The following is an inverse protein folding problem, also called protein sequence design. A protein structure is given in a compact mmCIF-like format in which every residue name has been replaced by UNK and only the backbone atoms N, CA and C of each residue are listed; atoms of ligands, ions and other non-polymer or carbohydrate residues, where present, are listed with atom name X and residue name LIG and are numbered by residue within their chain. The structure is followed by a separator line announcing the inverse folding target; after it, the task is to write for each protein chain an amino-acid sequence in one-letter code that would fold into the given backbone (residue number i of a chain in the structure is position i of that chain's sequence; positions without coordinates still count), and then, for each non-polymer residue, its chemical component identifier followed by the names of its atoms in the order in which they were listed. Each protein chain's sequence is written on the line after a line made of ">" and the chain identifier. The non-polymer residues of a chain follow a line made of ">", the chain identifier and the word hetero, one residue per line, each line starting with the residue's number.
data_IF_575592497173
#
_entry.id   IF_575592497173
#
_cell.length_a   1.000
_cell.length_b   1.000
_cell.length_c   1.000
_cell.angle_alpha   90.00
_cell.angle_beta   90.00
_cell.angle_gamma   90.00
#
_symmetry.space_group_name_H-M   'P 1'
#
loop_
_entity.id
_entity.type
_entity.pdbx_description
1 polymer ?
#
# COMPACT_ATOMS: atom_id res chain seq x y z
N UNK A 1 1.85 -21.60 6.04
CA UNK A 1 2.02 -20.65 5.27
C UNK A 1 2.92 -20.76 4.09
N UNK A 2 3.91 -20.90 3.88
CA UNK A 2 4.27 -21.07 2.27
C UNK A 2 3.71 -22.09 1.73
N UNK A 3 2.88 -22.91 1.98
CA UNK A 3 2.50 -23.86 0.84
C UNK A 3 1.00 -22.91 0.38
N UNK A 4 0.36 -22.17 0.96
CA UNK A 4 -0.97 -21.92 0.88
C UNK A 4 -0.58 -20.52 -0.42
N UNK A 5 0.33 -19.61 -0.09
CA UNK A 5 1.49 -18.54 -1.36
C UNK A 5 1.82 -19.24 -2.16
N UNK A 6 2.30 -20.32 -2.72
CA UNK A 6 3.55 -20.80 -3.58
C UNK A 6 1.76 -21.27 -4.53
N UNK A 7 1.05 -22.29 -3.45
CA UNK A 7 -0.35 -22.68 -4.27
C UNK A 7 -1.45 -21.64 -5.23
N UNK A 8 -1.38 -20.46 -4.32
CA UNK A 8 -1.98 -18.86 -5.47
C UNK A 8 -1.37 -18.49 -6.28
N UNK A 9 0.33 -18.54 -6.12
CA UNK A 9 0.92 -17.82 -7.32
C UNK A 9 0.74 -18.96 -8.74
N UNK A 10 0.75 -20.24 -8.29
CA UNK A 10 0.69 -21.37 -9.65
C UNK A 10 -0.67 -21.31 -10.00
N UNK A 11 -1.73 -21.27 -9.34
CA UNK A 11 -3.40 -20.72 -9.43
C UNK A 11 -3.60 -19.46 -10.58
N UNK A 12 -2.84 -18.34 -10.06
CA UNK A 12 -2.71 -17.28 -10.72
C UNK A 12 -1.76 -17.01 -11.89
N UNK A 13 -0.68 -18.28 -11.84
CA UNK A 13 -0.20 -18.18 -13.41
C UNK A 13 -0.60 -19.25 -14.27
N UNK A 14 -1.25 -20.06 -14.06
CA UNK A 14 -2.03 -21.28 -14.63
C UNK A 14 -3.62 -20.08 -15.50
N UNK A 15 -4.30 -18.99 -14.40
CA UNK A 15 -5.11 -18.40 -15.71
C UNK A 15 -4.71 -17.37 -16.02
N UNK A 16 -3.32 -16.86 -15.92
CA UNK A 16 -3.01 -15.63 -16.78
C UNK A 16 -2.45 -16.93 -18.08
N UNK A 17 -2.04 -17.51 -18.12
CA UNK A 17 -1.46 -18.54 -19.42
C UNK A 17 -2.74 -19.04 -20.13
N UNK A 18 -4.01 -19.32 -19.35
CA UNK A 18 -5.22 -19.94 -20.14
C UNK A 18 -5.62 -18.50 -21.03
N UNK A 19 -5.20 -18.01 -20.36
CA UNK A 19 -5.51 -16.63 -21.10
C UNK A 19 -5.12 -15.88 -22.30
N UNK A 20 -3.65 -16.13 -22.17
CA UNK A 20 -2.88 -16.29 -23.20
C UNK A 20 -3.26 -17.10 -24.83
N UNK A 21 -3.75 -17.69 -24.11
CA UNK A 21 -4.30 -19.00 -24.89
C UNK A 21 -5.29 -18.37 -25.34
N UNK A 22 -6.51 -18.02 -24.70
CA UNK A 22 -7.33 -17.27 -25.60
C UNK A 22 -7.10 -16.41 -26.59
N UNK A 23 -6.27 -15.43 -26.21
CA UNK A 23 -5.31 -14.28 -27.08
C UNK A 23 -5.41 -15.09 -28.66
N UNK A 24 -4.36 -15.99 -28.20
CA UNK A 24 -3.72 -16.45 -29.54
C UNK A 24 -4.64 -17.82 -30.42
N UNK A 25 -5.69 -17.97 -29.28
CA UNK A 25 -6.94 -18.59 -30.57
C UNK A 25 -7.57 -17.72 -30.90
N UNK A 26 -7.77 -16.43 -30.67
CA UNK A 26 -9.18 -15.18 -31.07
C UNK A 26 -8.05 -14.81 -32.62
N UNK A 27 -6.34 -14.99 -32.58
CA UNK A 27 -6.01 -13.95 -33.08
C UNK A 27 -5.59 -12.89 -33.02
N UNK A 28 -5.51 -12.28 -31.46
CA UNK A 28 -6.05 -10.99 -30.72
C UNK A 28 -4.35 -10.97 -30.30
N UNK A 29 -2.90 -11.89 -30.72
CA UNK A 29 -1.96 -12.03 -30.14
C UNK A 29 -0.80 -13.13 -30.65
N UNK A 30 0.11 -13.33 -31.13
CA UNK A 30 1.02 -13.85 -31.57
C UNK A 30 2.15 -13.99 -30.72
N UNK A 31 3.03 -15.25 -31.22
CA UNK A 31 4.09 -15.93 -30.07
C UNK A 31 5.08 -14.66 -30.02
N UNK A 32 5.24 -13.60 -31.24
CA UNK A 32 6.22 -12.60 -31.02
C UNK A 32 5.85 -11.37 -29.44
N UNK A 33 4.31 -11.24 -29.73
CA UNK A 33 3.96 -10.40 -28.63
C UNK A 33 4.26 -10.94 -27.19
N UNK A 34 4.35 -12.16 -27.07
CA UNK A 34 4.95 -12.51 -25.47
C UNK A 34 5.98 -11.88 -25.00
N UNK A 35 6.82 -10.97 -25.77
CA UNK A 35 8.30 -10.70 -25.37
C UNK A 35 7.80 -8.96 -24.38
N UNK A 36 6.66 -8.47 -25.54
CA UNK A 36 6.11 -6.96 -24.96
C UNK A 36 4.49 -7.26 -23.92
N UNK A 37 4.53 -8.72 -23.45
CA UNK A 37 3.35 -9.05 -22.84
C UNK A 37 3.41 -7.93 -21.23
N UNK A 38 2.19 -7.21 -20.64
CA UNK A 38 2.26 -7.21 -19.53
C UNK A 38 1.15 -7.63 -18.97
N UNK A 39 1.30 -7.84 -17.70
CA UNK A 39 -0.42 -8.30 -16.96
C UNK A 39 -0.40 -7.76 -15.37
N UNK A 40 -1.58 -6.74 -15.69
CA UNK A 40 -1.71 -6.40 -14.51
C UNK A 40 -2.77 -7.53 -14.21
N UNK A 41 -2.80 -7.77 -12.45
CA UNK A 41 -3.82 -8.80 -11.81
C UNK A 41 -4.75 -8.37 -11.46
N UNK A 42 -4.94 -6.83 -11.76
CA UNK A 42 -6.41 -6.49 -10.87
C UNK A 42 -6.83 -7.01 -9.64
N UNK A 43 -8.25 -7.81 -9.99
CA UNK A 43 -8.19 -8.16 -8.37
C UNK A 43 -8.90 -9.75 -8.37
N UNK A 44 -7.81 -10.98 -8.12
CA UNK A 44 -8.25 -12.56 -8.30
C UNK A 44 -7.82 -12.52 -6.85
N UNK A 45 -8.75 -13.74 -5.97
CA UNK A 45 -9.26 -13.79 -5.18
C UNK A 45 -9.11 -15.17 -5.30
N UNK A 46 -8.96 -16.31 -4.43
CA UNK A 46 -9.11 -17.68 -4.47
C UNK A 46 -10.20 -18.01 -3.22
N UNK A 47 -11.88 -18.53 -3.72
CA UNK A 47 -12.56 -19.10 -3.27
C UNK A 47 -11.67 -20.42 -2.25
N UNK A 48 -12.93 -20.92 -1.18
CA UNK A 48 -12.99 -22.08 -0.62
C UNK A 48 -13.11 -23.58 -0.92
N UNK A 49 -13.39 -23.16 -2.30
CA UNK A 49 -13.27 -24.55 -3.49
C UNK A 49 -11.93 -24.38 -4.20
N UNK A 50 -10.77 -23.71 -3.60
CA UNK A 50 -9.55 -23.29 -4.88
C UNK A 50 -9.71 -23.22 -5.75
N UNK A 51 -10.40 -22.28 -6.50
CA UNK A 51 -10.58 -21.64 -7.52
C UNK A 51 -10.51 -19.89 -7.25
N UNK A 52 -9.54 -19.71 -8.04
CA UNK A 52 -9.19 -17.84 -8.51
C UNK A 52 -10.86 -17.14 -9.20
N UNK A 53 -11.13 -16.38 -8.03
CA UNK A 53 -12.18 -15.65 -9.36
C UNK A 53 -11.85 -14.60 -9.05
N UNK A 54 -12.10 -13.45 -10.55
CA UNK A 54 -12.14 -12.08 -10.32
C UNK A 54 -11.85 -11.25 -11.58
N UNK A 55 -11.16 -10.18 -11.52
CA UNK A 55 -11.21 -9.66 -13.14
C UNK A 55 -9.03 -9.26 -12.83
N UNK A 56 -8.75 -9.39 -14.16
CA UNK A 56 -7.67 -9.10 -14.91
C UNK A 56 -7.47 -8.46 -16.10
N UNK A 57 -6.27 -7.86 -16.23
CA UNK A 57 -5.77 -7.22 -17.61
C UNK A 57 -4.52 -7.70 -18.12
N UNK A 58 -4.47 -8.14 -19.50
CA UNK A 58 -3.49 -7.93 -20.43
C UNK A 58 -3.47 -7.61 -21.37
N UNK A 59 -2.03 -6.98 -21.51
CA UNK A 59 -1.56 -5.98 -22.00
C UNK A 59 -0.76 -6.30 -23.18
N UNK A 60 -1.08 -6.33 -24.63
CA UNK A 60 -0.48 -6.35 -25.90
C UNK A 60 -0.44 -5.18 -26.48
N UNK A 61 1.27 -5.25 -26.78
CA UNK A 61 1.78 -4.25 -27.88
C UNK A 61 0.50 -3.15 -28.02
N UNK A 62 0.20 -2.55 -26.28
CA UNK A 62 0.16 -1.38 -25.97
C UNK A 62 -1.99 -1.26 -25.97
N UNK A 63 -2.24 -2.50 -26.20
CA UNK A 63 -3.74 -2.99 -26.36
C UNK A 63 -4.35 -3.54 -25.10
N UNK A 64 -5.16 -2.93 -24.26
CA UNK A 64 -5.41 -4.00 -23.39
C UNK A 64 -6.38 -4.92 -22.89
N UNK A 65 -6.63 -6.16 -23.17
CA UNK A 65 -8.00 -7.29 -22.88
C UNK A 65 -7.78 -7.32 -21.50
N UNK A 66 -9.22 -7.34 -21.10
CA UNK A 66 -9.85 -8.27 -20.19
C UNK A 66 -10.61 -8.95 -19.81
N UNK A 67 -10.31 -9.59 -18.83
CA UNK A 67 -10.40 -11.33 -18.36
C UNK A 67 -11.37 -11.51 -16.66
N UNK A 68 -12.42 -11.93 -16.82
CA UNK A 68 -13.18 -12.33 -15.92
C UNK A 68 -12.72 -13.98 -15.39
N UNK A 69 -12.51 -13.86 -14.51
CA UNK A 69 -12.02 -15.36 -13.72
C UNK A 69 -13.64 -16.04 -12.47
N UNK A 70 -14.68 -16.93 -13.07
CA UNK A 70 -15.84 -17.31 -12.38
C UNK A 70 -15.96 -18.82 -12.02
N UNK A 71 -16.30 -19.16 -11.35
CA UNK A 71 -16.16 -20.65 -10.63
C UNK A 71 -16.01 -21.79 -11.88
N UNK A 72 -14.18 -21.44 -11.42
CA UNK A 72 -13.21 -21.96 -12.67
C UNK A 72 -13.40 -21.69 -14.40
N UNK A 73 -14.54 -20.77 -15.09
CA UNK A 73 -14.44 -20.22 -16.37
C UNK A 73 -13.87 -19.29 -16.33
N UNK A 74 -12.67 -18.96 -17.28
CA UNK A 74 -12.36 -17.70 -18.13
C UNK A 74 -13.46 -17.15 -19.33
N UNK A 75 -13.27 -15.86 -18.91
CA UNK A 75 -14.27 -15.28 -19.89
C UNK A 75 -12.95 -14.04 -20.42
N UNK A 76 -13.20 -13.83 -21.24
CA UNK A 76 -12.84 -12.29 -21.92
C UNK A 76 -14.08 -11.29 -21.93
N UNK A 77 -13.71 -10.31 -21.44
CA UNK A 77 -15.09 -9.50 -20.97
C UNK A 77 -14.93 -8.20 -21.97
N UNK A 78 -15.84 -7.57 -22.53
CA UNK A 78 -15.73 -6.54 -23.17
C UNK A 78 -15.63 -5.09 -22.13
N UNK A 79 -15.24 -4.76 -21.83
CA UNK A 79 -15.33 -3.15 -20.89
C UNK A 79 -14.04 -2.52 -21.31
N UNK A 80 -14.23 -1.56 -20.85
CA UNK A 80 -13.26 0.22 -21.36
C UNK A 80 -12.27 -0.09 -19.76
N UNK A 81 -11.51 0.65 -20.17
CA UNK A 81 -10.16 1.04 -18.63
C UNK A 81 -11.25 1.48 -17.43
N UNK A 82 -11.76 2.43 -18.13
CA UNK A 82 -12.74 2.92 -16.58
C UNK A 82 -13.54 2.15 -16.37
N UNK A 83 -14.50 1.68 -16.83
CA UNK A 83 -15.13 0.23 -16.06
C UNK A 83 -14.70 -0.79 -15.50
N UNK A 84 -13.19 -0.79 -16.06
CA UNK A 84 -12.49 -2.22 -15.46
C UNK A 84 -12.43 -1.57 -13.96
N UNK A 85 -11.32 -0.19 -14.09
CA UNK A 85 -11.21 0.14 -12.76
C UNK A 85 -11.69 0.65 -12.04
N UNK A 86 -13.09 0.64 -12.08
CA UNK A 86 -14.35 1.47 -11.43
C UNK A 86 -14.86 -0.35 -10.19
N UNK A 87 -14.41 -1.15 -11.55
CA UNK A 87 -14.91 -2.58 -10.73
C UNK A 87 -13.77 -3.24 -9.92
N UNK A 88 -12.83 -2.94 -10.04
CA UNK A 88 -11.50 -3.38 -9.39
C UNK A 88 -11.78 -2.87 -8.32
N UNK A 89 -11.83 -1.19 -8.07
CA UNK A 89 -11.98 -0.77 -7.49
C UNK A 89 -13.55 -0.59 -6.06
N UNK A 90 -14.22 -1.02 -6.85
CA UNK A 90 -15.50 -1.80 -6.05
C UNK A 90 -15.23 -3.16 -5.29
N UNK A 91 -14.69 -4.12 -6.00
CA UNK A 91 -14.34 -5.50 -5.51
C UNK A 91 -13.19 -5.62 -4.52
N UNK A 92 -12.48 -4.56 -4.50
CA UNK A 92 -11.72 -4.21 -3.55
C UNK A 92 -12.12 -3.89 -2.10
N UNK A 93 -13.15 -2.59 -2.54
CA UNK A 93 -13.70 -2.57 -1.21
C UNK A 93 -14.90 -3.04 -0.40
N UNK A 94 -15.15 -4.67 -1.20
CA UNK A 94 -16.19 -5.79 -0.88
C UNK A 94 -15.50 -7.25 -0.50
N UNK A 95 -14.10 -7.05 -0.86
CA UNK A 95 -13.57 -7.90 -0.72
C UNK A 95 -13.56 -8.98 1.19
N UNK A 96 -13.05 -7.83 1.53
CA UNK A 96 -13.04 -8.37 3.20
C UNK A 96 -14.69 -8.95 3.79
N UNK A 97 -15.47 -7.98 3.33
CA UNK A 97 -16.56 -8.94 3.35
C UNK A 97 -17.03 -10.17 2.62
N UNK A 98 -16.60 -10.63 2.06
CA UNK A 98 -16.62 -11.31 1.30
C UNK A 98 -15.56 -12.77 1.40
N UNK A 99 -14.62 -12.66 2.01
CA UNK A 99 -13.71 -13.27 2.86
C UNK A 99 -14.16 -14.01 4.02
N UNK A 100 -15.09 -13.00 4.69
CA UNK A 100 -15.69 -13.20 6.66
C UNK A 100 -16.21 -14.00 6.46
N UNK A 101 -16.66 -15.25 5.30
CA UNK A 101 -17.29 -16.11 5.26
C UNK A 101 -16.23 -17.49 5.90
N UNK A 102 -14.74 -17.33 5.45
CA UNK A 102 -13.98 -18.55 5.73
C UNK A 102 -12.89 -18.33 7.14
N UNK A 103 -13.26 -17.30 8.03
CA UNK A 103 -12.99 -17.25 9.10
C UNK A 103 -13.79 -16.33 10.15
N UNK A 104 -14.46 -16.36 10.96
CA UNK A 104 -15.32 -15.96 12.13
C UNK A 104 -14.33 -14.46 12.45
N UNK A 105 -15.14 -13.51 12.45
CA UNK A 105 -13.86 -12.24 12.64
C UNK A 105 -13.71 -12.69 14.63
N UNK A 106 -12.20 -12.69 15.14
CA UNK A 106 -12.05 -12.39 16.23
C UNK A 106 -12.85 -11.40 17.02
N UNK A 107 -13.02 -11.64 18.09
CA UNK A 107 -13.60 -10.50 18.94
C UNK A 107 -12.86 -9.21 19.14
N UNK A 108 -11.22 -9.32 19.38
CA UNK A 108 -10.33 -8.00 18.88
C UNK A 108 -10.98 -7.41 17.71
N UNK A 109 -10.78 -8.03 16.77
CA UNK A 109 -11.26 -7.56 15.44
C UNK A 109 -12.20 -6.65 15.65
N UNK A 110 -13.51 -7.83 16.04
CA UNK A 110 -14.99 -7.04 16.14
C UNK A 110 -14.94 -5.58 17.19
N UNK A 111 -14.32 -5.80 18.13
CA UNK A 111 -14.11 -4.49 18.91
C UNK A 111 -13.52 -3.67 18.06
N UNK A 112 -12.38 -3.63 17.23
CA UNK A 112 -11.38 -2.61 16.39
C UNK A 112 -12.68 -2.14 15.57
N UNK A 113 -13.40 -3.07 14.60
CA UNK A 113 -13.77 -2.76 13.54
C UNK A 113 -15.41 -1.88 14.53
N UNK A 114 -15.89 -1.90 15.18
CA UNK A 114 -16.89 -0.74 16.05
C UNK A 114 -16.44 -0.11 16.49
N UNK A 115 -15.18 0.34 17.06
CA UNK A 115 -14.57 1.34 17.49
C UNK A 115 -14.04 2.35 16.45
N UNK A 116 -13.63 1.73 15.29
CA UNK A 116 -13.19 2.70 13.94
C UNK A 116 -14.50 2.96 13.41
N UNK A 117 -15.56 2.46 13.21
CA UNK A 117 -17.05 2.75 12.19
C UNK A 117 -17.40 3.83 13.40
N UNK A 118 -17.40 3.77 14.77
CA UNK A 118 -17.59 4.95 15.39
C UNK A 118 -16.50 6.33 14.98
N UNK A 119 -15.90 6.20 14.94
CA UNK A 119 -14.96 7.33 14.48
C UNK A 119 -15.24 7.97 13.35
N UNK A 120 -15.28 7.10 12.11
CA UNK A 120 -15.68 7.29 10.85
C UNK A 120 -16.76 8.01 10.60
N UNK A 121 -17.50 7.28 11.21
CA UNK A 121 -19.31 8.14 11.49
C UNK A 121 -19.49 9.50 12.05
N UNK A 122 -18.84 9.41 12.95
CA UNK A 122 -18.65 11.02 13.88
C UNK A 122 -18.08 11.94 13.00
N UNK A 123 -17.31 11.56 11.68
CA UNK A 123 -16.46 12.29 10.89
C UNK A 123 -17.34 12.47 9.58
N UNK A 124 -18.60 11.96 9.52
CA UNK A 124 -19.39 11.92 8.25
C UNK A 124 -18.63 11.22 6.97
N UNK A 125 -17.85 10.37 7.07
CA UNK A 125 -17.44 9.95 6.31
C UNK A 125 -18.05 8.05 6.35
N UNK A 126 -18.18 8.23 4.86
CA UNK A 126 -18.77 6.76 4.54
C UNK A 126 -18.27 5.58 5.40
N UNK A 127 -18.61 4.63 5.42
CA UNK A 127 -18.55 3.21 6.17
C UNK A 127 -19.56 2.08 5.99
N UNK A 128 -18.94 0.63 5.40
CA UNK A 128 -19.99 -0.30 5.21
C UNK A 128 -19.85 -0.90 6.68
N UNK A 129 -20.91 -1.00 7.22
CA UNK A 129 -20.94 -2.13 8.68
C UNK A 129 -20.38 -3.63 8.59
N UNK A 130 -20.43 -4.09 7.32
CA UNK A 130 -19.83 -5.40 6.98
C UNK A 130 -18.30 -5.40 6.39
N UNK A 131 -17.71 -3.94 6.92
CA UNK A 131 -16.32 -4.04 6.64
C UNK A 131 -15.24 -4.52 7.12
N UNK A 132 -15.25 -5.92 7.18
CA UNK A 132 -14.08 -6.31 7.91
C UNK A 132 -12.40 -5.76 8.35
N UNK A 133 -12.49 -6.27 9.86
CA UNK A 133 -10.97 -5.68 10.40
C UNK A 133 -10.03 -6.88 8.92
N UNK A 134 -9.14 -6.52 8.23
CA UNK A 134 -8.12 -7.63 7.80
C UNK A 134 -7.05 -8.24 8.62
N UNK A 135 -6.58 -7.25 9.96
CA UNK A 135 -5.39 -7.66 10.70
C UNK A 135 -6.25 -8.27 11.23
N UNK A 136 -5.61 -9.99 12.18
CA UNK A 136 -5.67 -10.17 13.37
C UNK A 136 -4.83 -10.68 14.07
N UNK A 137 -4.65 -9.77 15.27
CA UNK A 137 -3.83 -9.84 16.32
C UNK A 137 -2.89 -10.77 16.84
N UNK A 138 -3.82 -12.30 16.49
CA UNK A 138 -3.18 -13.47 16.97
C UNK A 138 -1.80 -14.02 15.64
N UNK A 139 -1.91 -13.62 14.13
CA UNK A 139 -1.35 -13.28 13.50
C UNK A 139 -0.40 -12.41 12.90
N UNK A 140 -0.81 -11.24 13.21
CA UNK A 140 0.77 -10.32 13.11
C UNK A 140 1.59 -10.32 13.92
N UNK A 141 2.62 -10.15 13.06
CA UNK A 141 4.01 -9.37 13.97
C UNK A 141 4.63 -8.32 13.40
N UNK A 142 5.07 -7.56 14.04
CA UNK A 142 5.12 -6.00 14.38
C UNK A 142 6.68 -6.47 13.54
N UNK A 143 7.56 -5.57 12.87
CA UNK A 143 8.63 -5.39 12.54
C UNK A 143 9.36 -4.76 14.18
N UNK A 144 10.78 -5.28 14.56
CA UNK A 144 11.12 -4.67 15.66
C UNK A 144 11.30 -3.00 15.94
N UNK A 145 11.56 -2.46 16.81
CA UNK A 145 11.72 -0.93 16.49
C UNK A 145 13.14 -0.66 15.89
N UNK A 146 13.97 -1.08 15.93
CA UNK A 146 15.03 -0.44 15.01
C UNK A 146 15.10 -0.88 13.58
N UNK A 147 14.47 -1.70 13.29
CA UNK A 147 14.09 -1.98 11.48
C UNK A 147 13.09 -0.77 11.19
N UNK A 148 12.36 -0.52 12.12
CA UNK A 148 11.23 0.72 12.06
C UNK A 148 12.01 2.05 11.83
N UNK A 149 13.05 2.17 12.78
CA UNK A 149 13.97 3.53 13.35
C UNK A 149 14.71 3.31 12.04
N UNK A 150 15.40 2.69 11.40
CA UNK A 150 16.17 2.40 9.95
C UNK A 150 15.22 2.87 9.08
N UNK A 151 14.09 2.39 8.97
CA UNK A 151 13.71 2.36 7.76
C UNK A 151 13.37 4.36 7.84
N UNK A 152 12.93 4.70 8.75
CA UNK A 152 12.19 6.09 8.76
C UNK A 152 13.70 7.01 8.32
N UNK A 153 14.52 6.43 9.07
CA UNK A 153 16.15 7.74 8.76
C UNK A 153 16.14 7.60 7.16
N UNK A 154 16.52 6.00 6.78
CA UNK A 154 16.49 6.04 5.03
C UNK A 154 15.80 6.68 4.12
N UNK A 155 14.16 6.80 4.73
CA UNK A 155 12.71 7.17 3.77
C UNK A 155 13.16 8.80 4.13
N UNK A 156 13.43 9.10 5.74
CA UNK A 156 13.84 10.76 5.52
C UNK A 156 14.86 11.48 4.71
N UNK A 157 15.80 11.14 4.60
CA UNK A 157 17.44 11.67 3.62
C UNK A 157 16.95 11.49 2.62
N UNK A 158 16.11 10.33 2.12
CA UNK A 158 16.17 10.32 0.34
C UNK A 158 14.89 11.43 0.03
N UNK A 159 13.59 11.81 0.91
CA UNK A 159 12.69 13.00 0.82
C UNK A 159 13.49 14.04 1.11
N UNK A 160 14.91 14.08 1.63
CA UNK A 160 15.35 15.58 1.52
C UNK A 160 16.08 16.26 -0.03
N UNK A 161 16.67 14.89 -0.75
CA UNK A 161 16.94 14.82 -1.95
C UNK A 161 15.72 15.27 -2.97
N UNK A 162 14.77 14.61 -2.71
CA UNK A 162 13.67 14.55 -3.45
C UNK A 162 13.15 15.89 -3.51
N UNK A 163 13.27 16.56 -2.34
CA UNK A 163 12.69 18.32 -2.72
C UNK A 163 13.68 18.97 -2.65
N UNK A 164 15.11 18.53 -2.55
CA UNK A 164 15.57 19.28 -3.62
C UNK A 164 16.27 19.06 -5.19
N UNK A 165 15.51 18.28 -5.58
CA UNK A 165 15.20 17.74 -6.95
C UNK A 165 14.07 19.29 -7.86
N UNK A 166 13.05 19.11 -6.74
CA UNK A 166 11.85 20.31 -7.27
C UNK A 166 12.65 21.84 -6.91
N UNK A 167 13.66 21.74 -6.73
CA UNK A 167 14.24 23.36 -6.53
C UNK A 167 15.78 23.41 -7.39
N UNK A 168 15.98 22.85 -8.62
CA UNK A 168 16.84 22.37 -9.27
C UNK A 168 18.38 22.15 -8.65
N UNK A 169 18.04 21.65 -7.38
CA UNK A 169 19.51 21.52 -6.62
C UNK A 169 19.80 20.06 -6.25
N UNK A 170 19.41 18.82 -7.39
CA UNK A 170 19.56 17.56 -7.01
C UNK A 170 21.53 17.35 -6.28
N UNK A 171 21.62 17.85 -7.28
CA UNK A 171 23.38 17.12 -6.95
C UNK A 171 24.19 18.24 -5.70
N UNK A 172 23.48 19.01 -4.99
CA UNK A 172 24.10 19.70 -4.02
C UNK A 172 23.09 18.63 -2.87
N UNK A 173 21.78 18.31 -2.86
CA UNK A 173 21.12 18.07 -2.19
C UNK A 173 21.85 16.35 -1.72
N UNK A 174 21.96 15.32 -3.23
CA UNK A 174 22.72 13.97 -3.24
C UNK A 174 24.22 14.13 -2.28
N UNK A 175 25.32 15.09 -2.61
CA UNK A 175 26.41 15.83 -2.16
C UNK A 175 26.29 15.76 -0.75
N UNK A 176 25.22 16.18 -0.10
CA UNK A 176 25.17 16.19 1.44
C UNK A 176 24.58 15.46 2.23
N UNK A 177 23.17 14.27 1.60
CA UNK A 177 22.17 13.25 2.06
C UNK A 177 22.90 12.69 1.81
N UNK A 178 23.60 11.83 1.01
CA UNK A 178 24.09 10.63 0.30
C UNK A 178 25.15 10.00 1.53
N UNK A 179 26.14 11.00 1.87
CA UNK A 179 27.02 10.19 3.39
C UNK A 179 26.32 10.63 4.32
N UNK A 180 25.33 10.67 4.44
CA UNK A 180 24.54 10.74 5.72
C UNK A 180 23.83 9.45 5.89
N UNK A 181 23.01 8.95 4.76
CA UNK A 181 22.92 7.59 4.54
C UNK A 181 23.77 6.32 5.12
N UNK A 182 24.87 6.97 4.38
CA UNK A 182 25.87 6.02 4.49
C UNK A 182 26.50 5.94 5.95
N UNK A 183 26.42 7.21 6.73
CA UNK A 183 27.06 7.53 7.94
C UNK A 183 25.82 6.54 9.20
N UNK A 184 24.25 6.62 8.69
CA UNK A 184 23.75 6.03 9.41
C UNK A 184 23.58 4.49 9.10
N UNK A 185 24.44 4.09 8.28
CA UNK A 185 24.10 2.85 7.61
C UNK A 185 23.15 1.74 7.25
N UNK A 186 22.15 2.76 6.45
CA UNK A 186 20.89 2.47 6.39
C UNK A 186 20.63 2.71 4.76
N UNK A 187 21.82 2.16 3.84
CA UNK A 187 21.80 2.08 2.58
C UNK A 187 20.86 1.38 1.74
N UNK A 188 21.00 -0.45 2.63
CA UNK A 188 19.82 -1.22 2.85
C UNK A 188 18.31 -1.24 2.49
N UNK A 189 18.37 -0.58 3.39
CA UNK A 189 16.91 0.06 3.97
C UNK A 189 15.93 0.68 2.63
N UNK A 190 16.74 1.21 1.46
CA UNK A 190 16.68 1.78 0.69
C UNK A 190 15.07 1.07 0.01
N UNK A 191 13.89 1.46 -0.56
CA UNK A 191 13.23 0.60 -1.62
C UNK A 191 13.45 1.32 -2.97
N UNK A 192 13.06 0.57 -3.96
CA UNK A 192 13.31 0.70 -5.22
C UNK A 192 13.25 2.41 -5.92
N UNK A 193 12.34 3.40 -5.36
CA UNK A 193 11.93 4.58 -5.97
C UNK A 193 13.14 5.48 -5.44
N UNK A 194 13.54 5.08 -3.76
CA UNK A 194 14.73 5.39 -3.49
C UNK A 194 15.99 5.10 -3.83
N UNK A 195 16.47 4.25 -4.04
CA UNK A 195 17.44 3.91 -4.74
C UNK A 195 17.45 4.54 -6.28
N UNK A 196 16.29 4.34 -7.24
CA UNK A 196 16.63 5.40 -8.45
C UNK A 196 16.82 6.91 -7.94
N UNK A 197 16.66 7.41 -7.17
CA UNK A 197 16.95 8.83 -7.05
C UNK A 197 18.55 9.11 -6.39
N UNK A 198 18.97 8.18 -5.52
CA UNK A 198 20.24 7.81 -5.00
C UNK A 198 21.30 7.93 -6.54
N UNK A 199 20.28 6.58 -7.35
CA UNK A 199 21.55 6.44 -8.56
C UNK A 199 21.35 7.81 -9.30
N UNK A 200 20.34 8.38 -9.38
CA UNK A 200 20.23 9.22 -10.30
C UNK A 200 19.48 8.77 -11.54
N UNK A 201 18.98 7.72 -11.78
CA UNK A 201 17.68 7.08 -12.86
C UNK A 201 16.25 7.85 -12.36
N UNK A 202 16.20 8.47 -11.42
CA UNK A 202 14.38 8.51 -11.41
C UNK A 202 13.86 9.43 -12.23
N UNK A 203 12.62 9.18 -12.63
CA UNK A 203 11.60 9.84 -13.33
C UNK A 203 11.13 11.49 -12.22
N UNK A 204 10.96 12.28 -12.65
CA UNK A 204 9.62 13.01 -11.83
C UNK A 204 8.60 12.74 -11.14
N UNK A 205 7.97 11.72 -11.58
CA UNK A 205 7.24 11.26 -10.72
C UNK A 205 7.85 10.36 -9.29
N UNK A 206 8.81 9.75 -9.31
CA UNK A 206 10.10 9.28 -8.04
C UNK A 206 10.15 10.65 -7.19
N UNK A 207 10.43 11.63 -7.70
CA UNK A 207 10.96 12.99 -7.05
C UNK A 207 9.08 13.32 -6.56
N UNK A 208 8.41 13.36 -6.63
CA UNK A 208 7.13 14.26 -6.52
C UNK A 208 6.16 12.68 -5.49
N UNK A 209 6.56 11.56 -5.61
CA UNK A 209 6.57 10.09 -4.19
C UNK A 209 7.12 10.27 -3.41
N UNK A 210 8.05 10.91 -3.65
CA UNK A 210 9.22 11.14 -2.09
C UNK A 210 8.99 12.18 -1.56
N UNK A 211 7.96 13.08 -1.80
CA UNK A 211 7.71 14.21 -1.26
C UNK A 211 6.16 14.15 -0.77
N UNK A 212 5.57 13.00 -1.11
CA UNK A 212 4.38 12.46 -0.26
C UNK A 212 4.78 11.53 0.37
N UNK A 213 6.14 10.64 0.56
CA UNK A 213 6.74 9.95 1.17
C UNK A 213 6.76 10.54 2.92
N UNK A 214 6.46 11.97 3.24
CA UNK A 214 6.73 12.58 4.22
C UNK A 214 5.67 11.77 4.70
N UNK A 215 4.60 11.58 4.79
CA UNK A 215 3.46 11.19 5.14
C UNK A 215 3.30 9.69 5.70
N UNK A 216 4.19 8.75 4.62
CA UNK A 216 4.29 7.26 5.09
C UNK A 216 5.30 7.43 6.63
N UNK A 217 6.86 8.73 6.86
CA UNK A 217 7.57 8.55 7.27
C UNK A 217 7.41 8.86 8.81
N UNK A 218 6.31 9.69 8.83
CA UNK A 218 5.12 10.54 9.92
C UNK A 218 4.55 9.36 10.39
N UNK A 219 4.16 8.64 9.92
CA UNK A 219 3.25 7.56 10.60
C UNK A 219 4.27 6.24 11.17
N UNK A 220 5.58 5.97 10.51
CA UNK A 220 6.59 5.36 11.61
C UNK A 220 6.75 6.10 12.95
N UNK A 221 7.14 7.70 12.44
CA UNK A 221 7.51 8.04 13.64
C UNK A 221 6.13 8.18 14.99
N UNK A 222 4.96 7.97 14.58
CA UNK A 222 3.79 7.65 15.38
C UNK A 222 3.79 6.77 15.72
N UNK A 223 4.67 5.25 15.06
CA UNK A 223 4.58 4.17 15.80
C UNK A 223 5.54 4.09 16.67
N UNK A 224 6.53 4.83 16.28
CA UNK A 224 7.64 4.97 17.60
C UNK A 224 7.50 5.76 18.36
N UNK A 225 6.06 5.82 18.95
CA UNK A 225 5.58 7.01 19.52
C UNK A 225 6.08 8.06 20.01
N UNK A 226 7.18 8.87 18.76
CA UNK A 226 7.29 10.15 18.05
C UNK A 226 6.22 11.31 18.23
N UNK A 227 5.58 11.19 17.65
CA UNK A 227 4.39 11.16 17.27
C UNK A 227 3.16 11.38 18.12
N UNK A 228 1.97 12.30 18.58
CA UNK A 228 1.04 12.35 19.48
C UNK A 228 -0.37 11.38 18.75
N UNK A 229 -0.28 12.02 17.52
CA UNK A 229 -2.02 11.72 16.72
C UNK A 229 -1.83 11.90 14.82
N UNK A 230 -1.72 10.24 14.67
CA UNK A 230 -1.94 10.98 13.14
C UNK A 230 -3.73 10.69 12.64
N UNK A 231 -4.50 10.51 13.60
CA UNK A 231 -5.90 9.70 13.24
C UNK A 231 -6.69 10.63 12.34
N UNK A 232 -6.24 12.06 12.16
CA UNK A 232 -7.10 13.30 11.43
C UNK A 232 -5.89 13.42 9.90
N UNK A 233 -6.36 12.67 8.81
CA UNK A 233 -5.53 12.86 7.41
C UNK A 233 -6.10 14.24 6.70
N UNK A 234 -6.91 14.91 7.26
CA UNK A 234 -7.09 16.25 6.29
C UNK A 234 -6.03 17.09 6.07
N UNK A 235 -4.67 17.05 7.20
CA UNK A 235 -3.45 18.01 7.03
C UNK A 235 -2.74 17.19 6.75
N UNK A 236 -1.52 17.54 5.89
CA UNK A 236 -0.08 17.09 6.05
C UNK A 236 0.48 17.16 7.26
N UNK A 237 1.28 16.72 7.63
CA UNK A 237 2.12 16.67 8.39
C UNK A 237 3.09 17.59 8.68
N UNK A 238 3.72 17.49 10.14
CA UNK A 238 5.11 18.80 11.06
C UNK A 238 5.77 18.56 9.92
N UNK A 239 6.31 18.78 8.97
CA UNK A 239 7.59 18.73 7.84
C UNK A 239 8.66 19.27 8.86
N UNK A 240 8.52 20.73 9.83
CA UNK A 240 9.43 21.37 10.71
C UNK A 240 9.90 20.43 11.67
N UNK A 241 8.48 19.49 11.98
CA UNK A 241 8.83 18.56 13.26
C UNK A 241 9.48 17.19 12.99
N UNK A 242 9.03 17.01 11.73
CA UNK A 242 9.59 15.77 11.35
C UNK A 242 11.24 15.45 10.81
N UNK A 243 11.70 17.20 10.33
CA UNK A 243 13.42 17.56 10.28
C UNK A 243 14.12 17.24 11.34
N UNK A 244 13.05 17.84 12.66
CA UNK A 244 14.13 18.36 13.91
C UNK A 244 14.02 16.52 14.77
N UNK A 245 13.20 15.90 14.13
CA UNK A 245 12.91 14.48 15.00
C UNK A 245 14.47 13.77 14.45
N UNK A 246 14.62 14.33 12.93
CA UNK A 246 15.90 13.08 12.54
C UNK A 246 17.42 14.01 13.06
N UNK A 247 17.31 15.50 12.50
CA UNK A 247 18.67 16.52 12.61
C UNK A 247 19.16 16.15 14.29
N UNK A 248 18.23 16.32 15.33
CA UNK A 248 18.99 15.53 16.46
C UNK A 248 18.91 14.61 16.91
N UNK A 249 19.64 13.66 16.16
CA UNK A 249 20.25 12.38 15.83
C UNK A 249 21.80 12.11 15.27
N UNK A 250 22.47 11.78 15.79
CA UNK A 250 23.75 11.46 15.33
C UNK A 250 24.15 9.89 14.47
N UNK A 251 23.40 9.21 15.38
CA UNK A 251 23.05 7.39 14.90
C UNK A 251 21.52 6.94 14.83
N UNK A 252 21.44 5.67 14.64
CA UNK A 252 19.86 4.87 14.46
C UNK A 252 19.99 4.66 15.77
N UNK A 253 20.68 4.45 16.74
CA UNK A 253 20.68 3.84 18.18
C UNK A 253 20.15 5.31 19.05
N UNK A 254 20.25 6.63 18.51
CA UNK A 254 19.79 7.97 19.38
C UNK A 254 17.95 7.85 18.84
N UNK A 255 18.03 7.73 17.90
CA UNK A 255 16.32 7.46 17.67
C UNK A 255 16.00 5.52 18.40
N UNK A 256 16.29 5.05 18.13
CA UNK A 256 16.38 4.12 19.05
C UNK A 256 15.55 4.27 20.62
N UNK A 257 16.40 5.33 20.59
CA UNK A 257 16.74 5.23 22.45
C UNK A 257 15.49 6.05 23.14
N UNK A 258 15.20 7.30 21.97
CA UNK A 258 14.46 8.37 21.89
C UNK A 258 12.95 7.60 21.69
N UNK A 259 13.25 6.19 21.02
CA UNK A 259 11.57 5.85 20.96
C UNK A 259 10.97 4.78 21.80
N UNK A 260 9.70 4.93 22.06
CA UNK A 260 8.89 3.55 22.44
C UNK A 260 7.49 3.20 21.61
N UNK A 261 8.17 1.90 21.11
CA UNK A 261 7.35 1.21 20.00
C UNK A 261 6.11 1.26 20.82
N UNK A 262 4.64 1.47 20.00
CA UNK A 262 3.55 1.37 20.47
C UNK A 262 3.16 0.13 20.55
N UNK A 263 1.80 -0.11 21.25
CA UNK A 263 1.63 -1.60 21.64
C UNK A 263 0.84 -2.11 19.84
N UNK A 264 0.74 -3.50 19.88
CA UNK A 264 0.39 -3.99 18.68
C UNK A 264 -1.25 -3.42 18.48
N UNK A 265 -1.90 -3.78 19.33
CA UNK A 265 -3.16 -3.52 19.75
C UNK A 265 -3.40 -2.23 19.06
N UNK A 266 -2.69 -0.43 19.49
CA UNK A 266 -2.93 0.67 18.77
C UNK A 266 -2.50 0.70 17.15
N UNK A 267 -0.91 0.08 17.29
CA UNK A 267 -1.08 0.19 15.75
C UNK A 267 -2.00 -0.71 14.27
N UNK A 268 -2.39 -1.84 14.81
CA UNK A 268 -3.55 -1.77 13.91
C UNK A 268 -4.73 -1.36 14.46
N UNK A 269 -5.59 -0.64 15.31
CA UNK A 269 -6.34 -0.17 15.69
C UNK A 269 -6.15 1.50 14.41
N UNK A 270 -4.86 2.03 14.42
CA UNK A 270 -4.89 3.07 13.74
C UNK A 270 -4.66 2.22 12.23
N UNK A 271 -4.40 1.40 11.70
CA UNK A 271 -3.86 0.75 10.48
C UNK A 271 -5.44 0.64 10.23
N UNK A 272 -6.29 0.08 10.73
CA UNK A 272 -7.43 -0.40 10.57
C UNK A 272 -8.68 0.93 10.47
N UNK A 273 -8.75 2.05 10.76
CA UNK A 273 -8.88 3.24 10.70
C UNK A 273 -8.61 3.51 9.58
N UNK A 274 -7.76 4.30 8.86
CA UNK A 274 -6.69 4.27 7.35
C UNK A 274 -7.49 3.33 6.32
N UNK A 275 -7.56 1.90 6.79
CA UNK A 275 -7.73 1.54 5.79
C UNK A 275 -9.78 1.39 5.66
N UNK A 276 -10.45 1.56 6.33
CA UNK A 276 -11.80 2.38 6.54
C UNK A 276 -11.49 3.72 5.38
N UNK A 277 -10.82 4.60 6.19
CA UNK A 277 -10.30 5.99 5.46
C UNK A 277 -10.47 5.56 3.65
N UNK A 278 -9.45 4.80 3.29
CA UNK A 278 -9.25 3.99 1.66
C UNK A 278 -10.38 3.73 1.06
N UNK A 279 -11.32 3.00 2.31
CA UNK A 279 -11.92 2.27 1.71
C UNK A 279 -13.41 3.13 1.47
N UNK A 280 -13.31 4.16 2.11
CA UNK A 280 -14.61 5.77 1.99
C UNK A 280 -13.99 6.27 0.95
N UNK A 281 -12.93 6.55 0.21
CA UNK A 281 -12.25 7.20 -0.38
C UNK A 281 -12.43 6.85 -2.11
N UNK A 282 -12.52 4.92 -2.21
CA UNK A 282 -12.84 4.17 -3.27
C UNK A 282 -14.22 3.85 -3.71
N UNK A 283 -14.83 3.99 -2.20
CA UNK A 283 -16.70 4.20 -2.45
C UNK A 283 -16.68 5.21 -3.81
N UNK A 284 -16.02 6.56 -3.16
CA UNK A 284 -16.88 7.74 -3.55
C UNK A 284 -16.41 8.23 -5.34
N UNK A 285 -15.59 7.20 -5.30
CA UNK A 285 -15.13 7.36 -6.56
C UNK A 285 -16.27 6.38 -7.79
N UNK A 286 -16.91 5.28 -7.16
CA UNK A 286 -18.32 4.26 -7.76
C UNK A 286 -19.84 5.01 -7.03
N UNK A 287 -19.38 5.67 -6.44
CA UNK A 287 -20.99 6.02 -5.58
C UNK A 287 -21.01 7.42 -5.34
N UNK A 288 -21.57 8.01 -5.85
CA UNK A 288 -22.16 9.39 -6.18
C UNK A 288 -22.17 9.93 -4.35
N UNK A 289 -23.34 8.94 -3.71
CA UNK A 289 -23.39 9.41 -2.06
C UNK A 289 -23.09 9.28 -0.79
N UNK A 290 -21.30 8.55 -1.64
CA UNK A 290 -20.44 8.18 -0.69
C UNK A 290 -20.04 9.67 -0.17
N UNK A 291 -19.73 9.73 1.33
CA UNK A 291 -19.21 10.70 1.40
C UNK A 291 -17.44 10.52 2.22
N UNK A 292 -16.47 11.40 2.00
CA UNK A 292 -15.28 11.06 2.66
C UNK A 292 -14.93 12.47 3.27
N UNK A 293 -15.96 13.59 3.44
CA UNK A 293 -15.26 14.35 4.70
C UNK A 293 -14.38 15.23 4.40
N UNK A 294 -13.74 15.26 5.03
CA UNK A 294 -12.30 16.11 4.84
C UNK A 294 -11.06 15.17 4.21
N UNK A 295 -11.09 14.60 4.14
CA UNK A 295 -9.91 13.54 4.45
C UNK A 295 -9.08 13.91 2.58
N UNK A 296 -7.89 13.98 3.05
CA UNK A 296 -7.12 14.15 1.94
C UNK A 296 -6.60 12.42 1.28
N UNK A 297 -6.92 12.09 -0.18
CA UNK A 297 -6.77 10.75 -0.33
C UNK A 297 -5.18 10.47 -0.52
N UNK A 298 -4.16 11.57 -0.45
CA UNK A 298 -2.62 11.12 -0.65
C UNK A 298 -2.23 10.83 0.58
N UNK A 299 -2.80 11.81 1.74
CA UNK A 299 -2.60 11.53 2.84
C UNK A 299 -2.97 10.37 3.14
N UNK A 300 -3.84 10.04 3.28
CA UNK A 300 -4.18 7.99 3.39
C UNK A 300 -3.76 7.42 2.76
N UNK A 301 -3.19 7.38 1.87
CA UNK A 301 -2.58 6.22 1.44
C UNK A 301 -1.63 6.21 1.70
N UNK A 302 -0.76 7.20 1.82
CA UNK A 302 1.31 7.30 2.44
C UNK A 302 1.35 7.10 3.73
N UNK A 303 0.29 7.57 4.37
CA UNK A 303 -0.01 7.12 6.15
C UNK A 303 -0.06 5.27 6.60
N UNK A 304 -1.34 4.95 5.23
CA UNK A 304 -1.49 3.63 5.53
C UNK A 304 0.04 2.98 4.83
N UNK A 305 0.26 3.74 3.79
CA UNK A 305 1.47 2.58 4.03
C UNK A 305 2.54 2.26 4.15
N UNK A 306 3.14 3.61 5.44
CA UNK A 306 3.63 3.03 6.40
C UNK A 306 3.24 2.72 7.41
N UNK A 307 1.95 3.06 7.69
CA UNK A 307 1.11 1.51 9.15
C UNK A 307 1.52 0.28 8.78
N UNK A 308 1.18 -0.27 6.97
CA UNK A 308 0.76 -1.90 6.79
C UNK A 308 2.24 -2.54 6.52
N UNK A 309 3.60 -1.47 5.90
CA UNK A 309 4.71 -1.35 6.65
C UNK A 309 5.22 -2.21 7.61
N UNK A 310 4.73 -2.12 8.73
CA UNK A 310 5.17 -2.01 10.08
C UNK A 310 4.50 -3.43 10.29
N UNK A 311 3.16 -4.21 9.74
CA UNK A 311 2.78 -5.44 10.12
C UNK A 311 3.06 -6.19 8.70
N UNK A 312 3.86 -5.85 7.95
CA UNK A 312 3.90 -7.28 6.70
C UNK A 312 5.59 -7.09 6.83
N UNK A 313 5.60 -8.58 6.19
CA UNK A 313 7.41 -8.73 5.64
C UNK A 313 7.91 -8.09 4.49
N UNK A 314 6.77 -7.67 3.38
CA UNK A 314 6.88 -6.97 2.10
C UNK A 314 8.46 -5.45 2.67
N UNK A 315 9.13 -6.14 1.77
CA UNK A 315 10.20 -4.80 1.81
C UNK A 315 10.47 -3.49 1.33
N UNK A 316 10.09 -4.15 0.29
CA UNK A 316 9.59 -2.29 -0.57
C UNK A 316 7.85 -2.55 -0.58
N UNK A 317 8.11 -1.08 0.44
CA UNK A 317 6.46 -0.83 0.23
C UNK A 317 5.59 -0.35 -0.78
N UNK A 318 6.76 -0.32 -1.97
CA UNK A 318 5.55 0.42 -3.29
C UNK A 318 5.11 -0.92 -3.79
N UNK A 319 5.66 -1.49 -3.73
CA UNK A 319 5.02 -2.92 -3.69
C UNK A 319 3.91 -3.53 -3.47
N UNK A 320 3.86 -3.08 -2.47
CA UNK A 320 2.17 -3.38 -1.72
C UNK A 320 1.12 -2.56 -2.20
N UNK A 321 0.30 -3.67 -2.46
CA UNK A 321 -1.12 -3.36 -2.90
C UNK A 321 -2.04 -2.84 -1.94
N UNK A 322 -2.81 -2.19 -1.54
CA UNK A 322 -3.55 -1.15 -0.41
C UNK A 322 -5.40 -1.62 -1.12
N UNK A 323 -5.88 -2.79 -1.03
CA UNK A 323 -7.02 -3.77 -1.12
C UNK A 323 -8.04 -2.40 0.19
N UNK A 324 -9.06 -2.16 -0.49
CA UNK A 324 -9.85 -1.26 0.70
C UNK A 324 -11.36 -1.81 0.26
#
# INVERSE_FOLDING_TARGET
>A
MEVNQAYNRELKESLVNAAIGVLMQNNLMTQEDLKGLSVSLGYLFTTEENQVEGLFQICVSGKNYYFAAQKGKLMMVNINEEMYQQTITYMEGYHPCLKSKELPETKLQKKRREKNNKIVSKKKISTADMLMTRWDDERVTLRDKEAICKRAIACFFVIQIACDIGKNNYEEGLNYFKPMIEKFGVMDQLNSKEKRIIDGTYSMQDAIDMDWAYEAFWSLCWCLGLVKDISDASKVCDCQKAIFLIQSCESVQDLVKRSKLRSKEDILDMLDLYYRYNWAINDAKVNAKASIGNLDPSIVIERRRGLEWVVTEEEDWYDMTFPA
#
